data_IF_803248321984
#
_entry.id   IF_803248321984
#
_cell.length_a   1.000
_cell.length_b   1.000
_cell.length_c   1.000
_cell.angle_alpha   90.00
_cell.angle_beta   90.00
_cell.angle_gamma   90.00
#
_symmetry.space_group_name_H-M   'P 1'
#
loop_
_entity.id
_entity.type
_entity.pdbx_description
1 polymer ?
#
# COMPACT_ATOMS: atom_id res chain seq x y z
N UNK A 1 -30.14 6.21 -58.17
CA UNK A 1 -30.11 7.07 -56.92
C UNK A 1 -29.30 5.80 -55.96
N UNK A 2 -28.15 6.17 -55.57
CA UNK A 2 -27.31 5.35 -54.64
C UNK A 2 -27.32 5.75 -53.53
N UNK A 3 -27.90 4.76 -52.25
CA UNK A 3 -27.63 5.44 -51.11
C UNK A 3 -27.01 4.69 -50.87
N UNK A 4 -26.29 5.48 -50.08
CA UNK A 4 -24.59 5.34 -49.53
C UNK A 4 -24.70 5.41 -47.95
N UNK A 5 -24.79 4.04 -47.54
CA UNK A 5 -25.34 4.31 -46.04
C UNK A 5 -23.63 4.51 -45.14
N UNK A 6 -23.86 5.56 -44.32
CA UNK A 6 -22.79 5.59 -43.67
C UNK A 6 -22.97 5.22 -42.07
N UNK A 7 -22.43 3.96 -42.20
CA UNK A 7 -21.71 3.36 -40.57
C UNK A 7 -20.75 4.02 -39.66
N UNK A 8 -21.99 4.95 -38.51
CA UNK A 8 -21.36 5.04 -37.50
C UNK A 8 -20.79 4.19 -36.59
N UNK A 9 -19.60 4.16 -36.63
CA UNK A 9 -18.83 3.39 -35.43
C UNK A 9 -19.16 4.28 -34.33
N UNK A 10 -19.72 3.63 -33.00
CA UNK A 10 -20.00 4.01 -31.97
C UNK A 10 -18.78 3.97 -31.09
N UNK A 11 -17.66 4.55 -30.65
CA UNK A 11 -16.52 4.12 -29.56
C UNK A 11 -17.11 4.31 -28.25
N UNK A 12 -17.21 3.20 -27.60
CA UNK A 12 -17.81 2.92 -26.47
C UNK A 12 -16.41 3.34 -25.60
N UNK A 13 -16.51 4.69 -24.39
CA UNK A 13 -15.29 4.71 -23.60
C UNK A 13 -15.00 3.38 -23.02
N UNK A 14 -14.24 2.83 -22.69
CA UNK A 14 -13.88 1.64 -21.31
C UNK A 14 -14.01 2.87 -20.62
N UNK A 15 -14.64 2.58 -19.51
CA UNK A 15 -14.72 3.15 -18.47
C UNK A 15 -13.77 2.31 -17.34
N UNK A 16 -12.42 2.93 -16.95
CA UNK A 16 -11.59 2.04 -16.39
C UNK A 16 -12.21 2.40 -14.35
N UNK A 17 -12.16 1.47 -14.21
CA UNK A 17 -13.06 1.23 -12.74
C UNK A 17 -11.72 1.46 -11.75
N UNK A 18 -11.23 2.70 -11.60
CA UNK A 18 -10.38 2.54 -10.68
C UNK A 18 -11.33 1.86 -9.44
N UNK A 19 -11.05 0.74 -8.55
CA UNK A 19 -11.01 0.54 -7.74
C UNK A 19 -10.45 1.27 -6.82
N UNK A 20 -11.06 1.27 -5.49
CA UNK A 20 -10.74 2.24 -4.62
C UNK A 20 -10.16 1.28 -3.18
N UNK A 21 -9.31 1.44 -3.17
CA UNK A 21 -8.35 0.73 -2.18
C UNK A 21 -8.95 0.93 -0.12
N UNK A 22 -8.45 0.63 0.25
CA UNK A 22 -8.83 0.71 2.01
C UNK A 22 -7.73 0.42 2.57
N UNK A 23 -7.15 1.05 3.79
CA UNK A 23 -6.28 1.11 4.85
C UNK A 23 -7.04 1.23 5.86
N UNK A 24 -6.58 0.77 7.03
CA UNK A 24 -6.42 0.11 8.64
C UNK A 24 -5.27 0.28 9.16
N UNK A 25 -5.18 0.18 10.39
CA UNK A 25 -3.80 0.31 11.37
C UNK A 25 -4.27 -1.13 12.10
N UNK A 26 -2.94 -1.65 12.33
CA UNK A 26 -2.46 -2.31 13.80
C UNK A 26 -1.65 -1.97 14.21
N UNK A 27 -0.86 -2.14 15.45
CA UNK A 27 -0.31 -0.89 16.29
C UNK A 27 0.83 -2.20 16.39
N UNK A 28 0.54 -3.47 15.80
CA UNK A 28 1.83 -4.56 15.95
C UNK A 28 3.53 -3.91 15.05
N UNK A 29 2.85 -2.89 13.96
CA UNK A 29 3.64 -2.21 13.10
C UNK A 29 4.36 -1.25 13.73
N UNK A 30 3.52 -0.72 14.70
CA UNK A 30 4.00 0.80 15.38
C UNK A 30 5.68 0.09 16.66
N UNK A 31 5.72 -1.47 16.78
CA UNK A 31 6.51 -1.98 17.67
C UNK A 31 7.96 -2.47 17.14
N UNK A 32 8.84 -1.35 16.97
CA UNK A 32 10.51 -1.07 16.26
C UNK A 32 10.98 -2.41 16.61
N UNK A 33 11.41 -3.06 18.07
CA UNK A 33 11.48 -4.18 18.39
C UNK A 33 10.78 -5.53 17.81
N UNK A 34 9.84 -5.14 17.50
CA UNK A 34 9.34 -6.74 16.39
C UNK A 34 10.12 -7.55 15.74
N UNK A 35 10.29 -8.60 15.80
CA UNK A 35 11.17 -9.14 14.75
C UNK A 35 10.32 -9.44 13.48
N UNK A 36 11.24 -9.35 11.82
CA UNK A 36 10.55 -9.59 10.88
C UNK A 36 9.98 -11.35 10.90
N UNK A 37 10.74 -11.63 11.68
CA UNK A 37 9.98 -13.35 11.75
C UNK A 37 8.35 -13.53 11.82
N UNK A 38 7.81 -12.25 12.28
CA UNK A 38 6.42 -12.31 12.37
C UNK A 38 5.93 -12.12 11.11
N UNK A 39 5.82 -11.27 10.15
CA UNK A 39 5.48 -10.87 8.95
C UNK A 39 5.78 -11.92 7.75
N UNK A 40 5.38 -11.86 6.45
CA UNK A 40 5.21 -12.32 5.31
C UNK A 40 6.72 -12.42 4.62
N UNK A 41 6.94 -11.19 4.77
CA UNK A 41 8.16 -10.65 3.82
C UNK A 41 9.59 -10.55 5.17
N UNK A 42 9.57 -11.78 5.87
CA UNK A 42 10.79 -12.24 7.01
C UNK A 42 11.86 -12.88 6.30
N UNK A 43 12.29 -14.32 6.26
CA UNK A 43 13.04 -14.84 5.35
C UNK A 43 12.79 -15.59 4.00
N UNK A 44 13.33 -15.91 3.26
CA UNK A 44 13.92 -16.42 1.88
C UNK A 44 14.27 -15.66 0.72
N UNK A 45 14.04 -16.16 -0.74
CA UNK A 45 14.99 -15.44 -1.67
C UNK A 45 13.95 -14.18 -1.40
N UNK A 46 13.00 -13.62 -1.32
CA UNK A 46 12.26 -12.35 -1.57
C UNK A 46 12.09 -11.66 -0.21
N UNK A 47 12.69 -12.15 0.73
CA UNK A 47 12.40 -11.81 2.21
C UNK A 47 13.68 -10.51 2.06
N UNK A 48 12.74 -9.68 3.58
CA UNK A 48 13.39 -8.52 4.07
C UNK A 48 15.38 -9.00 4.34
N UNK A 49 15.22 -10.15 4.96
CA UNK A 49 16.16 -10.38 6.41
C UNK A 49 17.52 -10.78 5.06
N UNK A 50 17.47 -10.73 3.65
CA UNK A 50 18.42 -11.38 2.82
C UNK A 50 19.43 -10.00 2.45
N UNK A 51 18.87 -8.88 3.21
CA UNK A 51 19.35 -7.42 3.17
C UNK A 51 19.77 -7.07 4.41
N UNK A 52 19.86 -7.67 5.53
CA UNK A 52 20.32 -7.54 6.59
C UNK A 52 19.34 -7.01 7.81
N UNK A 53 18.17 -7.07 7.23
CA UNK A 53 17.01 -6.50 8.42
C UNK A 53 16.25 -7.21 9.56
N UNK A 54 16.68 -7.56 10.54
CA UNK A 54 16.13 -7.88 11.66
C UNK A 54 14.81 -7.65 12.57
N UNK A 55 14.81 -6.47 12.61
CA UNK A 55 13.20 -5.82 13.32
C UNK A 55 12.40 -4.56 12.57
N UNK A 56 11.82 -4.07 12.85
CA UNK A 56 11.04 -3.39 11.86
C UNK A 56 11.78 -1.76 12.22
N UNK A 57 12.07 -1.85 13.17
CA UNK A 57 13.26 -0.53 13.61
C UNK A 57 14.52 -0.72 12.53
N UNK A 58 14.85 -1.48 12.04
CA UNK A 58 15.92 -1.83 11.21
C UNK A 58 15.73 -1.24 9.85
N UNK A 59 14.05 -1.49 9.28
CA UNK A 59 13.30 -1.24 7.95
C UNK A 59 13.75 0.47 7.81
N UNK A 60 13.70 0.63 6.48
CA UNK A 60 14.35 2.31 5.98
C UNK A 60 12.45 2.51 6.31
N UNK A 61 12.46 3.87 6.96
CA UNK A 61 11.50 4.90 6.72
C UNK A 61 10.60 4.23 7.93
N UNK A 62 10.83 3.43 8.63
CA UNK A 62 10.04 2.52 10.03
C UNK A 62 9.51 4.73 10.81
N UNK A 63 8.26 4.23 11.14
CA UNK A 63 7.03 3.31 11.04
C UNK A 63 5.78 3.26 10.21
N UNK A 64 6.54 3.89 8.91
CA UNK A 64 5.75 4.32 7.40
C UNK A 64 5.67 2.41 7.14
N UNK A 65 5.45 1.34 7.75
CA UNK A 65 5.36 -0.35 7.43
C UNK A 65 4.09 -0.42 7.30
N UNK A 66 3.85 -1.95 6.76
CA UNK A 66 2.41 -2.46 6.98
C UNK A 66 2.23 -3.20 5.95
N UNK A 67 0.88 -3.87 5.81
CA UNK A 67 0.69 -5.22 4.86
C UNK A 67 0.06 -4.55 3.78
N UNK A 68 0.38 -5.35 2.76
CA UNK A 68 -0.11 -4.96 1.28
C UNK A 68 -0.94 -5.62 0.73
N UNK A 69 -2.37 -5.68 -0.27
CA UNK A 69 -2.85 -6.29 -0.88
C UNK A 69 -2.30 -7.48 -2.02
N UNK A 70 -0.93 -6.79 -2.27
CA UNK A 70 -0.59 -6.89 -3.54
C UNK A 70 0.94 -8.34 -2.79
N UNK A 71 0.83 -8.30 -1.67
CA UNK A 71 1.90 -9.24 -0.91
C UNK A 71 1.15 -10.62 -0.90
N UNK A 72 1.26 -11.45 -1.76
CA UNK A 72 0.27 -12.66 -1.49
C UNK A 72 0.67 -13.80 0.01
N UNK A 73 1.42 -13.73 0.10
CA UNK A 73 2.07 -14.26 1.72
C UNK A 73 3.42 -14.38 1.55
N UNK A 74 4.01 -15.42 2.84
CA UNK A 74 5.40 -15.52 2.64
C UNK A 74 6.28 -15.95 1.60
N UNK A 75 7.51 -15.32 1.20
CA UNK A 75 8.41 -15.48 0.30
C UNK A 75 7.70 -14.70 -1.46
N UNK A 76 6.73 -13.60 -1.28
CA UNK A 76 5.88 -12.90 -2.29
C UNK A 76 7.23 -11.98 -3.07
N UNK A 77 6.91 -12.73 -4.23
CA UNK A 77 7.90 -11.70 -5.10
C UNK A 77 7.52 -9.96 -4.46
N UNK A 78 6.81 -9.74 -4.37
CA UNK A 78 6.06 -8.55 -4.07
C UNK A 78 6.34 -7.96 -2.51
N UNK A 79 7.25 -8.76 -2.00
CA UNK A 79 8.27 -8.07 -0.73
C UNK A 79 8.84 -7.05 -0.52
N UNK A 80 8.77 -5.98 -0.04
CA UNK A 80 9.62 -4.23 0.45
C UNK A 80 9.22 -3.62 -1.31
N UNK A 81 7.88 -3.89 -1.53
CA UNK A 81 7.63 -3.03 -2.79
C UNK A 81 7.00 -1.89 -1.63
N UNK A 82 7.29 -0.44 -2.26
CA UNK A 82 6.55 0.67 -1.87
C UNK A 82 5.71 1.07 -2.76
N UNK A 83 4.13 1.46 -1.64
CA UNK A 83 3.30 1.99 -1.91
C UNK A 83 2.77 3.28 -1.17
N UNK A 84 2.23 4.16 -2.63
CA UNK A 84 1.86 5.52 -2.30
C UNK A 84 0.29 5.62 -1.83
N UNK A 85 -0.06 6.22 -0.90
CA UNK A 85 -1.55 6.19 -0.29
C UNK A 85 -2.19 7.56 -0.23
N UNK A 86 -2.87 7.72 -0.96
CA UNK A 86 -3.28 9.20 -1.03
C UNK A 86 -5.01 9.17 -0.17
N UNK A 87 -5.44 9.64 0.70
CA UNK A 87 -6.37 10.01 1.70
C UNK A 87 -6.91 11.19 1.25
N UNK A 88 -8.25 11.27 0.73
CA UNK A 88 -9.01 12.26 1.02
C UNK A 88 -10.31 12.62 1.77
N UNK A 89 -9.99 13.62 2.57
CA UNK A 89 -11.05 13.64 3.94
C UNK A 89 -12.32 14.72 3.34
N UNK A 90 -12.96 14.67 4.21
CA UNK A 90 -14.37 14.93 4.17
C UNK A 90 -14.69 16.63 3.66
N UNK A 91 -13.38 17.51 3.69
CA UNK A 91 -13.30 18.79 3.25
C UNK A 91 -12.70 18.47 1.72
N UNK A 92 -12.30 17.31 1.41
CA UNK A 92 -11.80 17.59 0.10
C UNK A 92 -10.17 17.72 0.00
N UNK A 93 -9.93 17.78 0.92
CA UNK A 93 -8.06 17.91 1.79
C UNK A 93 -7.44 16.28 1.11
N UNK A 94 -6.67 16.29 -0.17
CA UNK A 94 -5.85 15.24 -0.02
C UNK A 94 -4.33 15.47 0.86
N UNK A 95 -4.04 14.22 1.46
CA UNK A 95 -2.82 13.80 1.58
C UNK A 95 -2.09 12.30 1.13
N UNK A 96 -1.00 12.41 0.94
CA UNK A 96 -0.10 10.95 0.73
C UNK A 96 0.97 10.70 1.60
N UNK A 97 0.99 9.63 1.72
CA UNK A 97 2.30 8.65 2.33
C UNK A 97 2.98 7.43 1.62
N UNK A 98 3.81 7.32 1.87
CA UNK A 98 4.86 5.95 1.16
C UNK A 98 4.71 5.48 2.25
N UNK A 99 4.18 3.74 1.90
CA UNK A 99 4.64 2.41 3.15
C UNK A 99 4.96 1.63 2.52
N UNK A 100 6.45 1.17 2.63
CA UNK A 100 6.95 -0.46 2.92
C UNK A 100 6.00 -1.07 3.08
N UNK A 101 5.70 -2.22 2.11
CA UNK A 101 5.03 -3.74 2.47
C UNK A 101 5.89 -4.59 2.86
N UNK A 102 5.51 -4.63 3.76
CA UNK A 102 5.99 -6.21 4.26
C UNK A 102 5.25 -7.39 4.98
N UNK A 103 4.46 -7.22 5.07
CA UNK A 103 3.04 -8.40 5.15
C UNK A 103 1.71 -8.27 4.07
N UNK A 104 1.41 -9.91 4.29
CA UNK A 104 0.17 -9.82 3.36
C UNK A 104 -1.02 -9.20 3.97
N UNK A 105 -1.70 -8.31 3.26
CA UNK A 105 -3.46 -8.34 3.86
C UNK A 105 -4.28 -8.70 2.49
N UNK A 106 -5.39 -8.37 2.85
CA UNK A 106 -6.53 -9.00 1.85
C UNK A 106 -6.25 -8.02 0.37
N UNK A 107 -7.07 -8.80 -0.25
CA UNK A 107 -6.75 -8.35 -1.78
C UNK A 107 -7.32 -7.02 -1.72
N UNK A 108 -6.88 -5.64 -2.48
CA UNK A 108 -7.26 -3.82 -2.28
C UNK A 108 -7.20 -3.81 -0.99
N UNK A 109 -6.80 -4.07 0.18
CA UNK A 109 -6.56 -3.23 1.36
C UNK A 109 -5.15 -3.25 1.60
N UNK A 110 -5.04 -1.90 2.48
CA UNK A 110 -3.84 -2.16 3.85
C UNK A 110 -4.02 -2.41 4.73
N UNK A 111 -3.02 -2.89 6.09
CA UNK A 111 -2.78 -2.63 6.84
C UNK A 111 -1.63 -1.73 7.95
N UNK A 112 -1.52 -1.25 8.21
CA UNK A 112 -0.27 -0.50 8.01
C UNK A 112 0.17 0.40 9.92
N UNK A 113 0.78 0.71 9.94
CA UNK A 113 1.15 1.36 11.80
C UNK A 113 -0.11 2.31 12.26
N UNK A 114 -0.38 2.31 13.70
CA UNK A 114 -1.27 3.36 13.64
C UNK A 114 -0.38 4.75 13.16
N UNK A 115 0.62 4.97 13.97
CA UNK A 115 1.36 5.98 13.47
C UNK A 115 1.76 6.74 12.01
N UNK A 116 1.69 5.53 11.28
CA UNK A 116 1.44 5.80 9.47
C UNK A 116 0.06 6.37 9.46
N UNK A 117 -1.06 5.73 9.74
CA UNK A 117 -2.28 6.38 9.63
C UNK A 117 -2.67 7.40 10.44
N UNK A 118 -2.25 7.77 11.15
CA UNK A 118 -2.28 9.18 11.90
C UNK A 118 -1.42 10.10 11.09
N UNK A 119 -0.44 10.37 10.55
CA UNK A 119 0.04 10.82 9.42
C UNK A 119 -0.55 11.27 8.36
N UNK A 120 -1.10 9.87 7.94
CA UNK A 120 -2.15 10.40 6.72
C UNK A 120 -3.64 10.43 6.80
N UNK A 121 -4.31 10.38 7.93
CA UNK A 121 -5.02 11.12 8.59
C UNK A 121 -5.83 12.11 9.35
N UNK A 122 -4.05 13.00 9.49
CA UNK A 122 -4.03 13.90 10.36
C UNK A 122 -4.44 13.97 11.81
N UNK A 123 -4.00 12.92 12.36
CA UNK A 123 -4.64 12.32 13.86
C UNK A 123 -5.65 11.49 13.82
N UNK A 124 -6.22 10.99 12.91
CA UNK A 124 -7.57 10.75 12.99
C UNK A 124 -7.68 9.34 13.09
N UNK A 125 -6.27 8.08 12.83
CA UNK A 125 -6.93 6.97 12.26
C UNK A 125 -7.81 6.17 13.77
N UNK A 126 -8.08 6.33 14.68
CA UNK A 126 -8.32 5.34 16.09
C UNK A 126 -9.75 6.34 15.65
N UNK A 127 -10.19 7.37 15.00
CA UNK A 127 -11.56 7.85 14.76
C UNK A 127 -12.40 7.06 13.75
N UNK A 128 -11.12 6.99 12.93
CA UNK A 128 -11.86 6.70 11.43
C UNK A 128 -12.13 5.03 11.13
N UNK A 129 -10.83 4.45 11.35
CA UNK A 129 -10.96 2.83 12.05
C UNK A 129 -10.50 2.58 10.33
N UNK A 130 -11.05 2.86 9.84
CA UNK A 130 -10.53 2.47 8.07
C UNK A 130 -10.98 3.38 6.99
N UNK A 131 -10.72 3.71 6.25
CA UNK A 131 -10.67 4.54 5.35
C UNK A 131 -10.21 4.21 3.82
N UNK A 132 -10.94 4.82 2.62
CA UNK A 132 -10.80 4.77 1.20
C UNK A 132 -9.89 5.54 1.15
N UNK A 133 -8.80 4.84 0.21
CA UNK A 133 -7.47 5.70 -0.52
C UNK A 133 -7.60 5.09 -1.85
N UNK A 134 -6.87 6.08 -2.44
CA UNK A 134 -5.91 5.65 -3.62
C UNK A 134 -4.51 5.41 -3.35
N UNK A 135 -4.16 3.81 -3.99
CA UNK A 135 -2.87 3.02 -3.70
C UNK A 135 -2.34 3.22 -5.08
N UNK A 136 -1.31 3.60 -5.43
CA UNK A 136 0.09 3.24 -6.39
C UNK A 136 1.46 3.40 -5.98
N UNK A 137 1.89 1.60 -6.72
CA UNK A 137 3.04 1.26 -6.83
C UNK A 137 3.97 1.98 -6.90
N UNK A 138 4.97 2.75 -6.39
CA UNK A 138 6.42 3.69 -6.97
C UNK A 138 7.43 3.03 -6.75
N UNK A 139 8.60 3.15 -6.75
CA UNK A 139 9.90 2.11 -6.61
C UNK A 139 10.28 2.31 -5.51
N UNK A 140 10.93 1.37 -5.13
CA UNK A 140 11.23 0.51 -3.43
C UNK A 140 11.94 1.97 -2.89
N UNK A 141 12.88 2.52 -3.55
CA UNK A 141 13.39 3.70 -3.09
C UNK A 141 13.06 4.66 -2.44
N UNK A 142 11.24 5.16 -3.15
CA UNK A 142 10.83 6.22 -2.32
C UNK A 142 10.62 5.83 -1.19
N UNK A 143 10.54 4.72 -0.69
CA UNK A 143 10.17 4.25 0.81
C UNK A 143 11.95 3.58 1.55
N UNK A 144 13.16 4.51 1.01
CA UNK A 144 14.21 4.49 1.50
C UNK A 144 14.83 2.60 0.70
N UNK A 145 14.36 2.10 0.49
CA UNK A 145 14.67 0.56 0.18
C UNK A 145 15.22 0.70 -0.96
N UNK A 146 16.97 0.25 -0.55
CA UNK A 146 17.62 0.13 -2.09
C UNK A 146 18.21 -1.03 -2.11
N UNK A 147 18.32 -1.76 -3.16
CA UNK A 147 18.10 -3.31 -3.39
C UNK A 147 18.31 -3.73 -4.92
#
# INVERSE_FOLDING_TARGET
MKFTSLFFLALSPLAVRVLADTVAFDQTYDVGSNSLNIVSCSNGDNGLEVFGFTDFASLPGFPLIGAAGAIEGFNSVNCGTCWELTFVNSKGTSKSINILGIDHAGAGTFNIALEAMNTLTNIQAVQLGRVNVTSKQVAASVCGLNI
#
